data_IF_854326500837
#
_entry.id   IF_854326500837
#
_cell.length_a   1.000
_cell.length_b   1.000
_cell.length_c   1.000
_cell.angle_alpha   90.00
_cell.angle_beta   90.00
_cell.angle_gamma   90.00
#
_symmetry.space_group_name_H-M   'P 1'
#
loop_
_entity.id
_entity.type
_entity.pdbx_description
1 polymer ?
#
# COMPACT_ATOMS: atom_id res chain seq x y z
N UNK A 1 -13.94 14.07 -12.72
CA UNK A 1 -14.92 15.25 -13.45
C UNK A 1 -14.73 15.72 -15.22
N UNK A 2 -13.74 16.14 -15.15
CA UNK A 2 -13.14 16.07 -17.15
C UNK A 2 -13.13 15.21 -17.54
N UNK A 3 -13.40 14.40 -17.36
CA UNK A 3 -13.84 13.00 -18.57
C UNK A 3 -12.16 11.85 -18.00
N UNK A 4 -11.58 12.31 -16.96
CA UNK A 4 -10.37 11.64 -17.08
C UNK A 4 -10.40 10.04 -16.06
N UNK A 5 -9.51 9.62 -16.71
CA UNK A 5 -9.22 8.11 -15.71
C UNK A 5 -7.90 8.00 -14.98
N UNK A 6 -7.98 7.45 -13.30
CA UNK A 6 -7.15 7.34 -12.93
C UNK A 6 -5.87 6.43 -13.37
N UNK A 7 -6.57 5.74 -14.20
CA UNK A 7 -5.52 4.68 -14.89
C UNK A 7 -4.81 5.32 -15.74
N UNK A 8 -5.31 6.51 -16.67
CA UNK A 8 -4.69 6.90 -17.79
C UNK A 8 -4.04 8.15 -17.85
N UNK A 9 -4.18 9.05 -16.89
CA UNK A 9 -4.49 10.59 -16.60
C UNK A 9 -2.76 10.87 -16.34
N UNK A 10 -2.35 11.89 -17.09
CA UNK A 10 -0.96 12.58 -17.28
C UNK A 10 -0.76 13.66 -15.74
N UNK A 11 -0.20 12.64 -14.98
CA UNK A 11 -0.45 12.94 -13.64
C UNK A 11 0.56 14.27 -13.46
N UNK A 12 1.37 14.71 -14.61
CA UNK A 12 2.51 15.83 -14.57
C UNK A 12 1.41 17.31 -14.59
N UNK A 13 0.22 16.97 -15.12
CA UNK A 13 -0.69 18.13 -15.67
C UNK A 13 -1.71 18.49 -14.05
N UNK A 14 -1.92 17.79 -12.91
CA UNK A 14 -2.60 17.96 -12.38
C UNK A 14 -2.79 18.86 -11.57
N UNK A 15 -1.53 19.39 -11.40
CA UNK A 15 -1.12 20.47 -10.39
C UNK A 15 -1.60 22.04 -11.41
N UNK A 16 -1.02 21.83 -12.84
CA UNK A 16 -1.09 23.11 -13.20
C UNK A 16 -2.54 23.09 -13.81
N UNK A 17 -3.78 21.85 -13.89
CA UNK A 17 -4.73 22.07 -14.16
C UNK A 17 -5.85 22.39 -13.03
N UNK A 18 -5.16 22.22 -11.85
CA UNK A 18 -6.23 22.88 -10.85
C UNK A 18 -5.52 24.12 -10.38
N UNK A 19 -4.55 24.42 -10.46
CA UNK A 19 -4.63 25.81 -10.48
C UNK A 19 -5.63 26.94 -12.11
N UNK A 20 -5.25 26.25 -13.47
CA UNK A 20 -6.12 26.75 -14.50
C UNK A 20 -8.03 26.73 -13.75
N UNK A 21 -8.28 25.79 -13.12
CA UNK A 21 -9.66 25.49 -12.99
C UNK A 21 -10.03 27.09 -11.74
N UNK A 22 -8.72 26.51 -10.80
CA UNK A 22 -9.01 28.11 -9.70
C UNK A 22 -8.88 29.18 -10.35
N UNK A 23 -7.94 29.76 -11.03
CA UNK A 23 -7.70 30.74 -11.65
C UNK A 23 -8.88 31.52 -12.74
N UNK A 24 -9.78 30.60 -13.55
CA UNK A 24 -10.32 30.79 -14.31
C UNK A 24 -12.06 30.79 -13.76
N UNK A 25 -12.08 29.97 -12.81
CA UNK A 25 -13.23 29.74 -12.37
C UNK A 25 -13.97 28.39 -13.31
N UNK A 26 -13.74 28.05 -14.63
CA UNK A 26 -14.42 27.15 -14.84
C UNK A 26 -13.46 26.06 -14.99
N UNK A 27 -14.48 24.79 -15.44
CA UNK A 27 -14.31 23.28 -15.33
C UNK A 27 -14.75 22.81 -16.56
N UNK A 28 -14.12 21.61 -17.61
CA UNK A 28 -14.92 21.53 -18.97
C UNK A 28 -14.88 20.39 -18.18
N UNK A 29 -16.25 20.27 -18.28
CA UNK A 29 -17.12 18.92 -17.57
C UNK A 29 -16.96 17.46 -19.03
N UNK A 30 -16.64 16.66 -18.67
CA UNK A 30 -16.28 15.44 -19.74
C UNK A 30 -15.62 16.04 -20.90
N UNK A 31 -14.49 16.79 -20.80
CA UNK A 31 -13.45 17.37 -21.66
C UNK A 31 -14.62 18.16 -23.36
N UNK A 32 -15.65 18.39 -22.99
CA UNK A 32 -16.91 18.89 -23.65
C UNK A 32 -17.62 19.97 -23.33
N UNK A 33 -17.38 20.20 -22.65
CA UNK A 33 -19.04 21.10 -22.14
C UNK A 33 -17.86 22.57 -21.04
N UNK A 34 -18.16 23.51 -21.17
CA UNK A 34 -17.39 24.79 -20.26
C UNK A 34 -18.53 24.86 -19.01
N UNK A 35 -18.37 24.35 -18.17
CA UNK A 35 -19.15 25.02 -17.20
C UNK A 35 -18.24 26.12 -16.31
N UNK A 36 -19.48 27.10 -15.47
CA UNK A 36 -18.97 27.53 -14.08
C UNK A 36 -18.58 26.63 -12.85
N UNK A 37 -17.43 26.67 -12.43
CA UNK A 37 -16.99 26.37 -11.47
C UNK A 37 -15.70 26.96 -10.59
N UNK A 38 -16.29 26.95 -9.46
CA UNK A 38 -15.68 27.79 -8.47
C UNK A 38 -15.18 27.28 -7.31
N UNK A 39 -14.20 26.71 -6.82
CA UNK A 39 -13.81 25.74 -5.94
C UNK A 39 -14.12 25.90 -4.53
N UNK A 40 -13.94 27.14 -4.02
CA UNK A 40 -14.51 28.07 -3.02
C UNK A 40 -15.84 27.88 -2.72
N UNK A 41 -16.96 27.56 -3.83
CA UNK A 41 -17.85 27.48 -3.77
C UNK A 41 -18.61 26.14 -3.73
N UNK A 42 -18.15 25.75 -4.96
CA UNK A 42 -18.70 24.21 -5.18
C UNK A 42 -17.89 22.67 -4.49
N UNK A 43 -16.61 23.56 -4.29
CA UNK A 43 -15.80 22.33 -3.23
C UNK A 43 -16.42 21.98 -1.94
N UNK A 44 -17.51 21.65 -1.72
CA UNK A 44 -17.56 21.75 -0.18
C UNK A 44 -17.14 20.60 0.76
N UNK A 45 -16.20 20.93 1.55
CA UNK A 45 -15.57 19.78 2.95
C UNK A 45 -16.19 19.90 4.08
N UNK A 46 -17.00 18.91 4.84
CA UNK A 46 -17.76 18.95 5.65
C UNK A 46 -16.92 18.09 6.89
N UNK A 47 -15.65 18.69 7.07
CA UNK A 47 -14.54 18.22 8.03
C UNK A 47 -15.38 17.20 9.70
N UNK A 48 -16.52 17.82 9.78
CA UNK A 48 -16.82 17.34 11.30
C UNK A 48 -18.55 16.77 11.05
N UNK A 49 -18.77 16.12 9.77
CA UNK A 49 -19.99 15.73 9.23
C UNK A 49 -19.65 14.17 8.23
N UNK A 50 -19.91 13.08 8.86
CA UNK A 50 -19.85 11.83 8.16
C UNK A 50 -21.55 11.17 7.23
N UNK A 51 -21.48 10.69 6.26
CA UNK A 51 -22.81 10.30 5.69
C UNK A 51 -22.65 9.30 6.39
N UNK A 52 -23.81 8.87 6.79
CA UNK A 52 -24.40 7.64 7.47
C UNK A 52 -23.60 6.35 7.65
N UNK A 53 -23.69 6.17 5.77
CA UNK A 53 -23.49 4.86 5.60
C UNK A 53 -22.06 4.69 5.55
N UNK A 54 -20.67 5.39 5.50
CA UNK A 54 -19.66 5.27 5.62
C UNK A 54 -18.48 6.27 5.32
N UNK A 55 -17.37 6.66 6.67
CA UNK A 55 -16.75 7.67 6.50
C UNK A 55 -16.48 8.54 5.60
N UNK A 56 -15.93 7.77 4.41
CA UNK A 56 -15.16 8.12 2.91
C UNK A 56 -16.48 8.74 1.78
N UNK A 57 -17.69 9.80 2.64
CA UNK A 57 -18.93 9.40 1.75
C UNK A 57 -18.59 10.87 0.72
N UNK A 58 -19.04 10.91 -0.88
CA UNK A 58 -18.93 12.32 -1.24
C UNK A 58 -20.54 12.75 -1.81
N UNK A 59 -20.84 13.35 -2.10
CA UNK A 59 -21.82 13.69 -2.48
C UNK A 59 -22.14 14.44 -3.96
N UNK A 60 -21.91 14.69 -5.19
CA UNK A 60 -22.18 15.44 -6.48
C UNK A 60 -23.87 15.82 -6.34
N UNK A 61 -23.81 17.36 -6.94
CA UNK A 61 -25.38 17.92 -6.97
C UNK A 61 -24.44 18.81 -8.46
N UNK A 62 -25.86 18.58 -8.93
CA UNK A 62 -26.08 18.99 -10.88
C UNK A 62 -26.66 19.97 -10.43
N UNK A 63 -26.83 21.53 -11.06
CA UNK A 63 -27.67 22.65 -10.77
C UNK A 63 -28.08 23.28 -12.53
N UNK A 64 -28.76 23.63 -12.77
CA UNK A 64 -29.08 24.45 -14.11
C UNK A 64 -28.84 25.52 -13.80
N UNK A 65 -28.81 26.93 -15.44
CA UNK A 65 -28.73 28.14 -14.85
C UNK A 65 -29.34 29.11 -13.91
N UNK A 66 -30.33 28.62 -13.55
CA UNK A 66 -31.24 28.99 -12.49
C UNK A 66 -30.79 28.81 -11.00
N UNK A 67 -30.45 27.95 -10.85
CA UNK A 67 -29.55 27.16 -9.55
C UNK A 67 -30.47 25.67 -9.13
N UNK A 68 -31.78 25.74 -9.91
CA UNK A 68 -32.47 24.83 -9.57
C UNK A 68 -31.59 23.18 -9.83
N UNK A 69 -31.71 22.54 -8.71
CA UNK A 69 -31.08 21.12 -8.35
C UNK A 69 -31.56 20.08 -9.49
N UNK A 70 -30.78 19.85 -10.49
CA UNK A 70 -31.15 19.25 -11.53
C UNK A 70 -31.11 17.05 -10.84
N UNK A 71 -30.26 16.79 -10.64
CA UNK A 71 -29.66 15.85 -9.68
C UNK A 71 -28.52 15.34 -8.71
N UNK A 72 -28.70 14.65 -7.94
CA UNK A 72 -28.10 14.69 -7.19
C UNK A 72 -27.51 12.64 -6.71
N UNK A 73 -26.22 12.42 -6.67
CA UNK A 73 -25.73 11.07 -6.32
C UNK A 73 -25.15 11.26 -5.12
N UNK A 74 -25.06 10.30 -4.47
CA UNK A 74 -24.04 9.92 -3.04
C UNK A 74 -23.23 8.35 -3.47
N UNK A 75 -21.92 8.94 -3.28
CA UNK A 75 -21.29 8.23 -3.57
C UNK A 75 -19.77 7.38 -2.42
N UNK A 76 -19.26 6.84 -2.26
CA UNK A 76 -18.76 6.07 -1.25
C UNK A 76 -17.43 4.95 -1.53
N UNK A 77 -16.68 5.66 -1.00
CA UNK A 77 -15.00 4.93 -1.69
C UNK A 77 -14.44 3.91 -0.44
N UNK A 78 -14.84 2.64 -0.71
CA UNK A 78 -14.46 1.23 0.40
C UNK A 78 -13.75 0.90 0.51
N UNK A 79 -12.30 1.69 0.06
CA UNK A 79 -11.03 1.15 -0.06
C UNK A 79 -10.75 0.44 -1.04
N UNK A 80 -9.48 0.42 -1.31
CA UNK A 80 -8.75 -0.28 -2.59
C UNK A 80 -8.91 0.74 -4.23
N UNK A 81 -9.94 1.55 -3.97
CA UNK A 81 -10.46 2.49 -4.98
C UNK A 81 -11.22 2.08 -5.48
N UNK A 82 -12.26 1.32 -4.73
CA UNK A 82 -13.82 0.90 -5.17
C UNK A 82 -14.66 1.48 -4.90
N UNK A 83 -15.41 2.19 -5.94
CA UNK A 83 -16.54 3.51 -5.14
C UNK A 83 -18.02 2.89 -5.29
N UNK A 84 -18.99 2.98 -4.36
CA UNK A 84 -20.46 2.80 -4.68
C UNK A 84 -21.25 3.42 -4.11
N UNK A 85 -22.26 3.23 -4.78
CA UNK A 85 -23.62 4.53 -4.06
C UNK A 85 -25.24 3.74 -4.39
N UNK A 86 -26.12 4.15 -4.02
CA UNK A 86 -27.46 3.24 -3.62
C UNK A 86 -27.98 2.08 -5.05
N UNK A 87 -27.47 2.68 -6.06
CA UNK A 87 -27.69 1.95 -7.05
C UNK A 87 -26.80 0.67 -7.60
N UNK A 88 -25.36 1.28 -7.49
CA UNK A 88 -24.73 0.14 -7.85
C UNK A 88 -24.54 -0.79 -6.13
N UNK A 89 -25.27 -0.70 -5.54
CA UNK A 89 -25.99 -1.44 -4.05
C UNK A 89 -26.03 -2.66 -4.78
N UNK A 90 -24.84 -3.52 -4.76
CA UNK A 90 -25.48 -4.90 -4.99
C UNK A 90 -26.06 -5.42 -3.76
N UNK A 91 -27.21 -6.11 -4.21
CA UNK A 91 -28.38 -6.43 -3.63
C UNK A 91 -28.09 -7.68 -2.72
N UNK A 92 -27.07 -8.25 -2.98
CA UNK A 92 -26.17 -9.43 -2.24
C UNK A 92 -24.93 -9.36 -1.16
N UNK A 93 -24.32 -8.10 -0.83
CA UNK A 93 -23.87 -8.01 0.14
C UNK A 93 -22.12 -7.92 -0.13
N UNK A 94 -21.77 -8.10 -0.91
CA UNK A 94 -20.38 -7.58 -1.38
C UNK A 94 -19.50 -6.24 -1.03
N UNK A 95 -20.60 -4.91 -0.54
CA UNK A 95 -20.01 -3.89 0.37
C UNK A 95 -20.56 -4.59 1.97
N UNK A 96 -20.20 -6.03 2.24
CA UNK A 96 -20.25 -6.41 3.70
C UNK A 96 -20.09 -5.20 4.74
N UNK A 97 -19.76 -3.95 4.92
CA UNK A 97 -19.40 -2.97 5.07
C UNK A 97 -20.14 -1.61 4.86
N UNK A 98 -21.15 -1.11 3.99
CA UNK A 98 -22.01 -0.19 3.86
C UNK A 98 -23.22 -0.50 4.82
N UNK A 99 -23.18 0.65 5.37
CA UNK A 99 -24.32 0.07 6.45
C UNK A 99 -25.59 0.45 6.06
N UNK A 100 -26.72 0.10 6.18
CA UNK A 100 -28.16 0.44 5.48
C UNK A 100 -28.58 1.31 6.46
N UNK A 101 -30.11 2.22 5.87
CA UNK A 101 -30.64 2.93 6.58
C UNK A 101 -31.24 2.52 7.67
N UNK A 102 -31.73 1.18 7.61
CA UNK A 102 -32.75 0.44 8.24
C UNK A 102 -31.82 -0.68 9.20
N UNK A 103 -30.44 -0.63 9.44
CA UNK A 103 -29.57 -0.98 10.19
C UNK A 103 -29.32 -0.96 11.57
N UNK A 104 -30.41 -0.85 12.39
CA UNK A 104 -29.90 -0.50 13.75
C UNK A 104 -30.73 -1.72 14.19
N UNK A 105 -31.00 -2.90 13.84
CA UNK A 105 -31.67 -3.99 15.31
C UNK A 105 -31.38 -4.93 14.27
N UNK A 106 -30.51 -5.88 13.58
CA UNK A 106 -30.22 -6.81 13.29
C UNK A 106 -28.76 -7.75 13.58
N UNK A 107 -28.15 -8.84 14.82
CA UNK A 107 -27.33 -9.41 14.83
C UNK A 107 -27.91 -10.29 13.08
N UNK A 108 -27.33 -9.72 11.45
CA UNK A 108 -27.49 -10.54 10.45
C UNK A 108 -26.31 -11.00 10.51
N UNK A 109 -26.50 -12.23 10.60
CA UNK A 109 -25.80 -13.78 9.90
C UNK A 109 -25.43 -13.24 8.21
N UNK A 110 -24.84 -13.06 8.12
CA UNK A 110 -23.88 -13.30 6.82
C UNK A 110 -24.84 -13.89 5.41
N UNK A 111 -25.63 -13.21 4.45
CA UNK A 111 -26.50 -14.12 4.01
C UNK A 111 -25.49 -14.79 3.09
N UNK A 112 -25.65 -16.35 2.88
CA UNK A 112 -24.73 -17.72 2.01
C UNK A 112 -24.95 -17.30 0.48
N UNK A 113 -25.81 -16.48 0.54
CA UNK A 113 -26.40 -16.40 -1.33
C UNK A 113 -25.58 -15.64 -2.36
N UNK A 114 -24.40 -15.09 -2.05
CA UNK A 114 -23.33 -14.11 -2.56
C UNK A 114 -22.01 -15.43 -2.72
N UNK A 115 -21.48 -15.95 -1.50
CA UNK A 115 -20.69 -17.27 -2.12
C UNK A 115 -20.49 -17.87 -2.98
N UNK A 116 -22.11 -18.20 -3.49
CA UNK A 116 -22.17 -18.99 -4.63
C UNK A 116 -22.30 -18.41 -6.02
N UNK A 117 -22.30 -17.03 -6.24
CA UNK A 117 -22.28 -16.40 -7.99
C UNK A 117 -21.12 -16.71 -8.42
N UNK A 118 -19.70 -16.05 -7.83
CA UNK A 118 -18.91 -15.97 -8.30
C UNK A 118 -17.58 -16.99 -8.29
N UNK A 119 -18.34 -17.58 -7.13
CA UNK A 119 -18.07 -19.38 -6.74
C UNK A 119 -18.64 -20.68 -7.79
N UNK A 120 -19.59 -20.27 -8.44
CA UNK A 120 -20.34 -21.07 -9.20
C UNK A 120 -19.73 -20.40 -10.64
N UNK A 121 -19.47 -19.20 -10.60
CA UNK A 121 -18.27 -18.99 -12.49
C UNK A 121 -16.64 -19.75 -12.34
N UNK A 122 -16.36 -19.28 -11.00
CA UNK A 122 -14.74 -19.98 -11.08
C UNK A 122 -14.67 -21.03 -11.11
N UNK A 123 -13.57 -22.17 -11.69
CA UNK A 123 -13.33 -23.35 -12.19
C UNK A 123 -13.27 -24.26 -10.68
N UNK A 124 -12.62 -23.64 -9.72
CA UNK A 124 -11.73 -24.02 -8.70
C UNK A 124 -11.78 -22.58 -7.86
N UNK A 125 -13.10 -23.05 -7.27
CA UNK A 125 -13.50 -21.92 -6.10
C UNK A 125 -12.99 -22.18 -4.47
N UNK A 126 -12.45 -20.93 -4.05
CA UNK A 126 -11.71 -21.21 -2.56
C UNK A 126 -12.34 -19.72 -1.90
N UNK A 127 -12.58 -20.57 -0.60
CA UNK A 127 -13.50 -19.08 0.52
C UNK A 127 -12.23 -19.02 1.97
N UNK A 128 -11.34 -19.55 2.30
CA UNK A 128 -10.74 -20.00 3.36
C UNK A 128 -9.40 -20.70 3.12
N UNK A 129 -7.98 -20.34 3.88
CA UNK A 129 -6.84 -20.95 3.13
C UNK A 129 -6.66 -22.26 3.48
N UNK A 130 -7.69 -23.21 3.87
CA UNK A 130 -7.80 -24.32 4.44
C UNK A 130 -8.56 -24.97 3.24
N UNK A 131 -9.39 -24.85 2.54
CA UNK A 131 -10.09 -24.91 1.48
C UNK A 131 -9.29 -24.50 0.29
N UNK A 132 -8.10 -23.24 -0.21
CA UNK A 132 -6.93 -23.36 -0.84
C UNK A 132 -6.27 -23.95 -0.92
N UNK A 133 -5.81 -24.82 0.06
CA UNK A 133 -4.84 -25.70 0.31
C UNK A 133 -5.35 -27.12 0.18
N UNK A 134 -6.65 -27.85 0.09
CA UNK A 134 -7.73 -29.04 -0.21
C UNK A 134 -7.28 -28.94 -1.74
N UNK A 135 -8.04 -27.53 -1.99
CA UNK A 135 -7.95 -27.87 -3.36
C UNK A 135 -6.75 -27.92 -4.14
N UNK A 136 -5.45 -26.94 -3.70
CA UNK A 136 -4.11 -27.44 -4.68
C UNK A 136 -4.20 -28.74 -4.22
N UNK A 137 -3.79 -29.53 -3.22
CA UNK A 137 -3.55 -30.99 -3.01
C UNK A 137 -4.46 -32.13 -3.98
N UNK A 138 -5.65 -31.57 -3.77
CA UNK A 138 -6.78 -32.84 -5.10
C UNK A 138 -6.36 -32.47 -6.21
N UNK A 139 -6.02 -31.33 -6.87
CA UNK A 139 -5.69 -30.80 -8.15
C UNK A 139 -4.28 -30.75 -8.49
N UNK A 140 -3.34 -31.36 -7.22
CA UNK A 140 -1.99 -31.32 -7.62
C UNK A 140 -1.50 -30.24 -8.32
N UNK A 141 -2.01 -28.92 -7.90
CA UNK A 141 -1.77 -27.45 -8.85
C UNK A 141 -0.91 -26.47 -7.63
N UNK A 142 -0.20 -25.70 -7.60
CA UNK A 142 0.38 -24.36 -7.20
C UNK A 142 -0.44 -23.65 -7.04
N UNK A 143 -0.71 -22.48 -5.68
CA UNK A 143 -1.60 -21.57 -5.74
C UNK A 143 -1.90 -20.70 -7.32
N UNK A 144 -0.55 -20.57 -7.66
CA UNK A 144 -0.96 -19.56 -9.27
C UNK A 144 -1.52 -20.19 -10.13
N UNK A 145 -1.33 -21.59 -10.35
CA UNK A 145 -2.27 -22.45 -11.16
C UNK A 145 -3.54 -22.05 -10.88
N UNK A 146 -3.84 -22.77 -9.40
CA UNK A 146 -5.55 -22.68 -9.27
C UNK A 146 -6.38 -21.01 -9.47
N UNK A 147 -5.73 -20.03 -9.32
CA UNK A 147 -5.86 -18.50 -9.36
C UNK A 147 -5.62 -18.28 -11.39
N UNK A 148 -4.76 -19.19 -11.48
CA UNK A 148 -4.74 -18.94 -13.29
C UNK A 148 -5.89 -19.69 -13.87
N UNK A 149 -6.03 -20.96 -13.46
CA UNK A 149 -7.32 -21.39 -13.95
C UNK A 149 -8.79 -20.77 -13.71
N UNK A 150 -8.78 -20.21 -12.54
CA UNK A 150 -9.90 -19.20 -11.96
C UNK A 150 -10.04 -18.50 -13.33
N UNK A 151 -8.73 -17.38 -13.45
CA UNK A 151 -9.32 -16.45 -14.24
C UNK A 151 -9.58 -16.60 -15.77
N UNK A 152 -8.97 -17.64 -16.22
CA UNK A 152 -9.02 -18.46 -17.34
C UNK A 152 -10.78 -18.17 -17.69
N UNK A 153 -11.98 -17.88 -16.42
CA UNK A 153 -13.09 -17.95 -16.69
C UNK A 153 -13.24 -16.35 -17.17
N UNK A 154 -12.78 -15.55 -17.19
CA UNK A 154 -13.34 -14.44 -18.03
C UNK A 154 -12.42 -13.49 -18.60
N UNK A 155 -11.23 -13.97 -18.78
CA UNK A 155 -10.25 -13.64 -20.00
C UNK A 155 -9.55 -14.95 -20.83
N UNK A 156 -8.85 -14.12 -21.87
CA UNK A 156 -7.88 -15.32 -21.83
C UNK A 156 -6.51 -15.74 -21.82
N UNK A 157 -6.01 -16.39 -21.94
CA UNK A 157 -4.19 -16.45 -21.47
C UNK A 157 -3.54 -15.44 -21.82
N UNK A 158 -3.77 -14.95 -23.36
CA UNK A 158 -3.00 -13.82 -23.60
C UNK A 158 -3.35 -12.44 -22.86
N UNK A 159 -4.25 -12.50 -22.85
CA UNK A 159 -5.28 -10.90 -21.66
C UNK A 159 -4.85 -11.16 -20.20
N UNK A 160 -4.41 -12.20 -19.52
CA UNK A 160 -3.63 -12.32 -18.39
C UNK A 160 -2.69 -12.27 -18.16
N UNK A 161 -1.45 -12.69 -18.96
CA UNK A 161 -0.16 -12.55 -19.68
C UNK A 161 -0.18 -10.87 -19.58
N UNK A 162 -0.43 -10.15 -20.60
CA UNK A 162 -0.47 -9.08 -20.92
C UNK A 162 -0.62 -7.83 -19.45
N UNK A 163 -1.97 -8.41 -19.12
CA UNK A 163 -2.40 -7.34 -18.14
C UNK A 163 -1.28 -8.24 -16.69
N UNK A 164 -0.80 -9.17 -16.39
CA UNK A 164 0.50 -8.91 -15.52
C UNK A 164 1.32 -8.58 -15.97
N UNK A 165 2.44 -8.37 -17.15
CA UNK A 165 3.20 -7.37 -17.16
C UNK A 165 2.94 -6.22 -17.32
N UNK A 166 1.42 -5.87 -17.72
CA UNK A 166 0.92 -3.98 -17.46
C UNK A 166 1.32 -3.75 -15.74
N UNK A 167 0.61 -4.53 -15.11
CA UNK A 167 0.68 -4.29 -13.20
C UNK A 167 2.53 -4.27 -13.04
N UNK A 168 3.07 -5.33 -13.66
CA UNK A 168 4.48 -5.25 -13.00
C UNK A 168 5.52 -4.37 -14.04
N UNK A 169 5.12 -3.71 -15.45
CA UNK A 169 5.77 -2.34 -15.84
C UNK A 169 5.73 -1.29 -14.80
N UNK A 170 4.10 -1.33 -14.38
CA UNK A 170 4.12 0.02 -13.75
C UNK A 170 4.34 0.06 -12.61
N UNK A 171 4.43 -0.80 -11.85
CA UNK A 171 5.08 -0.60 -10.57
C UNK A 171 6.61 -0.87 -10.80
N UNK A 172 7.78 -1.27 -11.95
CA UNK A 172 8.66 -0.79 -12.17
C UNK A 172 9.19 0.67 -12.22
N UNK A 173 8.13 0.73 -13.18
CA UNK A 173 8.25 2.26 -13.63
C UNK A 173 7.89 3.16 -12.57
N UNK A 174 7.10 3.08 -11.21
CA UNK A 174 7.06 3.46 -10.02
C UNK A 174 8.57 3.57 -9.23
N UNK A 175 8.99 2.51 -9.30
CA UNK A 175 10.19 2.37 -8.94
C UNK A 175 11.63 2.69 -9.05
N UNK A 176 11.30 2.98 -10.65
CA UNK A 176 12.57 4.00 -11.61
C UNK A 176 12.27 5.03 -11.09
N UNK A 177 10.86 5.54 -10.73
CA UNK A 177 10.76 7.28 -11.14
C UNK A 177 10.88 7.58 -9.69
N UNK A 178 10.94 6.87 -8.66
CA UNK A 178 11.20 7.47 -7.28
C UNK A 178 13.01 6.92 -7.70
N UNK A 179 13.47 6.34 -7.56
CA UNK A 179 14.63 6.20 -7.55
C UNK A 179 15.51 7.27 -8.39
N UNK A 180 14.98 7.74 -9.32
CA UNK A 180 15.28 8.45 -10.23
C UNK A 180 15.00 10.65 -9.91
N UNK A 181 14.37 10.58 -9.36
CA UNK A 181 13.42 11.92 -9.08
C UNK A 181 14.81 12.65 -8.54
N UNK A 182 14.39 14.17 -9.23
CA UNK A 182 15.10 15.05 -8.91
C UNK A 182 14.08 16.11 -7.67
N UNK A 183 13.26 15.71 -7.33
CA UNK A 183 12.63 16.13 -6.09
C UNK A 183 13.35 16.00 -4.80
N UNK A 184 13.52 17.12 -4.32
CA UNK A 184 14.28 17.12 -2.96
C UNK A 184 13.18 16.58 -1.89
N UNK A 185 11.79 17.36 -2.10
CA UNK A 185 10.98 17.12 -1.37
C UNK A 185 9.24 16.54 -1.37
N UNK A 186 8.80 15.99 -0.83
CA UNK A 186 7.28 15.68 -0.82
C UNK A 186 6.56 16.53 -0.74
N UNK A 187 5.33 16.96 -1.41
CA UNK A 187 4.50 17.90 -1.29
C UNK A 187 4.24 17.62 0.07
N UNK A 188 3.29 18.96 0.24
CA UNK A 188 2.32 19.26 1.80
C UNK A 188 3.15 19.70 2.78
N UNK A 189 2.47 19.45 4.22
CA UNK A 189 2.72 20.63 5.17
C UNK A 189 4.14 20.44 5.67
N UNK A 190 4.45 18.73 5.76
CA UNK A 190 5.41 18.42 6.62
C UNK A 190 6.83 18.27 5.86
N UNK A 191 6.72 18.81 4.96
CA UNK A 191 8.22 18.95 3.87
C UNK A 191 9.37 17.62 4.19
N UNK A 192 8.60 16.44 3.83
CA UNK A 192 9.46 15.62 4.09
C UNK A 192 10.37 15.41 3.09
N UNK A 193 11.79 15.00 3.35
CA UNK A 193 12.69 14.81 2.05
C UNK A 193 12.76 13.69 1.41
N UNK A 194 12.61 13.46 -0.11
CA UNK A 194 12.95 11.51 -0.53
C UNK A 194 14.21 11.41 -0.66
N UNK A 195 14.26 10.60 -0.09
CA UNK A 195 14.88 9.79 0.61
C UNK A 195 15.48 8.72 -0.88
N UNK A 196 14.63 8.02 -1.68
CA UNK A 196 15.00 6.84 -2.49
C UNK A 196 16.60 7.47 -3.41
N UNK A 197 16.38 8.34 -4.00
CA UNK A 197 17.52 8.27 -5.41
C UNK A 197 18.66 8.92 -4.23
N UNK A 198 18.71 9.40 -2.50
CA UNK A 198 19.87 9.59 -2.15
C UNK A 198 20.46 8.27 -1.56
N UNK A 199 19.49 7.42 -1.57
CA UNK A 199 19.69 5.85 -1.07
C UNK A 199 20.25 4.98 -1.97
N UNK A 200 19.52 4.73 -3.35
CA UNK A 200 19.75 4.03 -4.58
C UNK A 200 21.20 4.47 -4.86
N UNK A 201 21.54 6.06 -4.73
CA UNK A 201 22.95 6.15 -5.59
C UNK A 201 24.11 6.17 -4.70
N UNK A 202 23.92 5.44 -3.39
CA UNK A 202 24.64 5.19 -2.33
C UNK A 202 24.82 3.37 -2.97
N UNK A 203 23.82 2.80 -2.59
CA UNK A 203 23.67 1.47 -3.41
C UNK A 203 24.71 1.08 -4.80
N UNK A 204 24.32 2.04 -5.89
CA UNK A 204 25.57 2.16 -6.83
C UNK A 204 26.91 2.35 -7.36
N UNK A 205 27.19 2.92 -6.03
CA UNK A 205 28.79 3.50 -5.44
C UNK A 205 29.61 2.25 -5.52
N UNK A 206 28.91 1.15 -5.43
CA UNK A 206 30.20 -0.64 -5.04
C UNK A 206 31.10 -0.84 -4.37
N UNK A 207 31.93 -1.39 -4.04
CA UNK A 207 32.77 -1.81 -3.51
C UNK A 207 34.26 -1.16 -4.02
N UNK A 208 33.92 -0.73 -5.47
CA UNK A 208 35.10 0.00 -5.87
C UNK A 208 34.86 1.51 -6.45
N UNK A 209 34.28 2.02 -5.84
CA UNK A 209 34.18 3.35 -5.55
C UNK A 209 35.39 3.87 -5.69
N UNK A 210 36.05 5.00 -6.46
CA UNK A 210 37.36 5.80 -7.13
C UNK A 210 37.42 6.53 -5.39
N UNK A 211 36.43 6.79 -4.53
CA UNK A 211 36.84 7.21 -3.29
C UNK A 211 37.39 6.36 -2.83
N UNK A 212 38.64 6.28 -1.98
CA UNK A 212 39.57 5.64 -1.26
C UNK A 212 38.60 5.18 -0.15
N UNK A 213 38.77 4.12 0.47
CA UNK A 213 38.15 3.23 1.32
C UNK A 213 38.30 3.71 2.80
N UNK A 214 39.04 4.48 2.54
CA UNK A 214 40.42 5.17 3.76
C UNK A 214 39.93 6.72 3.93
N UNK A 215 39.23 7.24 3.37
CA UNK A 215 39.64 8.87 3.32
C UNK A 215 37.84 9.57 3.64
N UNK A 216 36.76 8.61 3.84
CA UNK A 216 35.65 9.05 4.53
C UNK A 216 35.79 9.44 6.17
N UNK A 217 36.15 9.61 6.42
CA UNK A 217 35.94 9.45 7.92
C UNK A 217 36.33 11.00 8.21
N UNK A 218 36.93 11.91 7.28
CA UNK A 218 36.84 13.62 7.59
C UNK A 218 36.25 14.27 6.87
N UNK A 219 35.29 13.96 5.71
CA UNK A 219 34.04 14.32 4.92
C UNK A 219 32.94 14.51 5.94
N UNK A 220 32.69 13.57 6.94
CA UNK A 220 31.36 14.33 7.39
C UNK A 220 31.70 14.63 8.75
N UNK A 221 32.88 15.36 8.47
CA UNK A 221 32.77 16.68 9.43
C UNK A 221 32.79 17.82 8.90
N UNK A 222 32.70 18.30 7.39
CA UNK A 222 32.66 19.51 6.78
C UNK A 222 31.77 20.02 6.17
N UNK A 223 30.00 19.52 6.61
CA UNK A 223 29.41 20.18 5.75
C UNK A 223 27.74 20.43 7.14
N UNK A 224 28.88 21.43 7.66
CA UNK A 224 27.98 22.34 8.66
C UNK A 224 28.31 23.42 8.94
N UNK A 225 28.71 24.59 7.60
CA UNK A 225 29.12 25.60 7.74
C UNK A 225 27.78 26.54 7.68
N UNK A 226 26.40 26.25 8.66
CA UNK A 226 25.21 27.42 8.36
C UNK A 226 24.66 26.97 9.41
N UNK A 227 24.59 26.95 10.16
CA UNK A 227 23.81 27.13 11.71
C UNK A 227 24.30 27.80 13.08
N UNK A 228 24.03 28.23 13.79
CA UNK A 228 24.32 28.73 15.32
C UNK A 228 25.33 27.62 15.73
N UNK A 229 26.52 28.17 16.19
CA UNK A 229 27.17 27.24 17.54
C UNK A 229 26.49 27.93 18.82
N UNK A 230 25.58 27.51 18.71
CA UNK A 230 25.11 27.45 20.22
C UNK A 230 25.87 26.33 20.80
N UNK A 231 26.90 27.61 22.34
CA UNK A 231 27.82 27.00 22.54
C UNK A 231 26.93 26.28 23.66
N UNK A 232 26.71 24.64 23.69
CA UNK A 232 26.39 23.96 24.24
C UNK A 232 27.35 23.58 24.81
N UNK A 233 28.29 23.65 26.04
CA UNK A 233 29.23 22.77 26.91
C UNK A 233 29.51 21.51 26.91
N UNK A 234 30.55 20.73 26.04
CA UNK A 234 30.19 19.42 25.75
C UNK A 234 30.74 19.05 27.34
N UNK A 235 29.43 18.94 28.24
CA UNK A 235 29.91 18.61 29.60
C UNK A 235 30.15 16.84 29.61
N UNK A 236 30.30 16.16 28.69
CA UNK A 236 30.73 14.99 28.42
C UNK A 236 32.63 14.75 28.33
N UNK A 237 33.16 15.93 27.89
CA UNK A 237 34.49 16.21 27.85
C UNK A 237 35.26 16.74 29.09
N UNK A 238 34.43 17.34 29.90
CA UNK A 238 34.29 18.25 30.86
C UNK A 238 34.61 17.04 32.18
N UNK A 239 33.67 15.93 32.04
CA UNK A 239 33.71 14.99 32.89
C UNK A 239 34.12 13.62 32.67
N UNK A 240 35.15 13.99 31.59
CA UNK A 240 36.11 12.81 31.01
C UNK A 240 35.58 11.74 30.46
N UNK A 241 34.13 11.87 30.15
CA UNK A 241 33.35 10.59 29.70
C UNK A 241 33.93 10.53 28.34
N UNK A 242 34.69 11.10 27.42
CA UNK A 242 35.24 10.96 26.13
C UNK A 242 36.47 10.38 26.15
N UNK A 243 36.68 10.00 27.39
CA UNK A 243 38.10 9.00 27.54
C UNK A 243 38.04 7.80 27.72
N UNK A 244 36.61 7.29 28.49
CA UNK A 244 35.97 6.39 28.83
C UNK A 244 35.14 5.56 27.58
N UNK A 245 34.48 6.43 26.96
CA UNK A 245 33.57 6.46 26.37
C UNK A 245 33.84 7.38 24.89
N UNK A 246 34.74 7.03 24.32
CA UNK A 246 34.84 7.99 22.95
C UNK A 246 33.30 8.56 22.23
N UNK A 247 33.25 9.46 21.33
CA UNK A 247 32.42 9.51 20.20
C UNK A 247 32.61 8.69 19.11
N UNK A 248 31.83 7.64 18.87
CA UNK A 248 32.02 6.55 17.81
C UNK A 248 31.79 7.14 16.47
N UNK A 249 32.81 6.53 15.86
CA UNK A 249 33.05 7.35 14.38
C UNK A 249 31.85 6.90 13.33
N UNK A 250 31.46 7.51 12.88
CA UNK A 250 30.27 7.47 11.59
C UNK A 250 30.79 5.69 10.75
N UNK A 251 30.14 4.86 10.92
CA UNK A 251 30.65 3.62 10.61
C UNK A 251 29.70 3.95 8.96
N UNK A 252 30.21 3.59 7.46
CA UNK A 252 29.02 3.17 6.40
C UNK A 252 28.56 1.55 6.62
N UNK A 253 27.28 1.76 7.02
CA UNK A 253 26.26 0.57 7.16
C UNK A 253 25.82 0.20 5.32
N UNK A 254 26.14 -1.07 4.95
CA UNK A 254 25.33 -1.90 3.74
C UNK A 254 24.87 -2.80 4.24
N UNK A 255 24.08 -3.38 4.17
CA UNK A 255 23.22 -4.24 4.25
C UNK A 255 22.59 -4.74 2.91
N UNK A 256 22.76 -4.83 2.04
CA UNK A 256 22.72 -4.69 0.54
C UNK A 256 21.19 -5.37 0.01
N UNK A 257 20.68 -6.58 0.83
CA UNK A 257 19.47 -7.30 0.62
C UNK A 257 18.54 -6.23 1.19
N UNK A 258 18.42 -6.06 2.64
CA UNK A 258 17.90 -4.80 3.19
C UNK A 258 17.86 -3.74 2.54
N UNK A 259 19.00 -2.92 2.18
CA UNK A 259 18.75 -2.07 1.66
C UNK A 259 18.15 -1.54 -0.24
N UNK A 260 18.68 -2.49 -0.83
CA UNK A 260 17.84 -2.46 -2.08
C UNK A 260 15.99 -2.77 -1.74
N UNK A 261 15.54 -3.97 -0.76
CA UNK A 261 14.26 -3.82 -0.42
C UNK A 261 13.29 -2.58 -0.17
N UNK A 262 13.82 -1.63 1.00
CA UNK A 262 13.83 -0.53 1.46
C UNK A 262 14.19 0.26 0.34
N UNK A 263 14.76 0.55 -0.36
CA UNK A 263 15.13 1.59 -1.74
C UNK A 263 14.32 1.40 -2.71
N UNK A 264 13.56 0.38 -2.53
CA UNK A 264 12.39 0.01 -3.68
C UNK A 264 10.93 0.43 -3.62
N UNK A 265 10.86 -0.05 -2.41
CA UNK A 265 9.62 0.20 -1.05
C UNK A 265 9.44 1.97 -0.98
N UNK A 266 10.53 2.42 -0.33
CA UNK A 266 10.57 4.07 -0.51
C UNK A 266 10.31 4.52 -1.50
N UNK A 267 10.78 4.28 -2.83
CA UNK A 267 10.97 4.62 -4.01
C UNK A 267 9.16 5.09 -4.50
N UNK A 268 8.64 3.70 -4.42
CA UNK A 268 6.69 3.47 -4.65
C UNK A 268 6.37 4.56 -3.80
N UNK A 269 6.42 4.55 -2.91
CA UNK A 269 5.90 5.43 -1.67
C UNK A 269 6.17 6.89 -1.79
N UNK A 270 7.38 6.96 -2.18
CA UNK A 270 7.54 8.73 -2.70
C UNK A 270 7.14 9.04 -3.71
N UNK A 271 6.92 7.65 -4.88
CA UNK A 271 6.28 8.39 -5.74
C UNK A 271 4.45 8.35 -5.74
N UNK A 272 3.94 7.78 -5.03
CA UNK A 272 2.59 7.62 -4.35
C UNK A 272 2.10 9.17 -3.88
N UNK A 273 3.07 9.33 -2.71
CA UNK A 273 2.77 11.04 -1.93
C UNK A 273 2.96 11.62 -2.54
N UNK A 274 3.98 11.94 -4.03
CA UNK A 274 4.04 12.98 -4.78
C UNK A 274 2.79 13.08 -5.78
N UNK A 275 2.05 12.12 -5.96
CA UNK A 275 1.02 12.21 -6.73
C UNK A 275 1.14 11.50 -8.33
N UNK A 276 2.18 10.67 -8.37
CA UNK A 276 3.18 10.17 -9.34
C UNK A 276 2.01 8.46 -9.35
N UNK A 277 2.11 8.27 -10.44
CA UNK A 277 1.56 6.57 -11.03
C UNK A 277 1.79 5.94 -10.11
N UNK A 278 1.11 5.15 -9.47
CA UNK A 278 1.35 3.66 -8.73
C UNK A 278 0.24 2.42 -9.00
N UNK A 279 0.47 1.19 -8.23
CA UNK A 279 -0.39 0.34 -8.98
C UNK A 279 -0.69 0.12 -7.12
N UNK A 280 -2.06 -0.43 -6.87
CA UNK A 280 -2.26 -0.75 -5.79
C UNK A 280 -2.10 -1.91 -5.45
N UNK A 281 -1.57 -2.01 -4.29
CA UNK A 281 -1.05 -3.49 -3.47
C UNK A 281 -0.95 -4.18 -1.93
N UNK A 282 -2.44 -3.70 -1.79
CA UNK A 282 -3.88 -4.05 -2.50
C UNK A 282 -4.23 -2.33 -2.17
N UNK A 283 -3.58 -1.26 -1.37
CA UNK A 283 -4.08 -0.01 -1.39
C UNK A 283 -3.08 0.91 -1.74
N UNK A 284 -3.00 2.18 -2.10
CA UNK A 284 -1.97 2.99 -2.81
C UNK A 284 -0.94 3.16 -0.89
N UNK A 285 -1.33 3.15 0.00
CA UNK A 285 -0.94 3.55 1.30
C UNK A 285 0.49 2.21 1.18
N UNK A 286 -0.19 0.86 0.52
CA UNK A 286 0.59 -0.53 0.93
C UNK A 286 1.56 -0.39 -0.71
N UNK A 287 1.41 0.41 -1.49
CA UNK A 287 2.08 -0.14 -2.77
C UNK A 287 3.47 -0.06 -2.95
N UNK A 288 4.25 0.07 -2.25
CA UNK A 288 5.39 -0.45 -1.92
C UNK A 288 6.14 -1.75 -1.95
N UNK A 289 5.55 -2.13 -1.01
CA UNK A 289 5.74 -3.88 -0.57
C UNK A 289 6.13 -4.93 -1.82
N UNK A 290 5.12 -4.70 -2.30
CA UNK A 290 4.87 -5.97 -3.56
C UNK A 290 6.17 -6.12 -4.86
N UNK A 291 5.85 -4.58 -5.43
CA UNK A 291 7.07 -4.20 -6.15
C UNK A 291 8.30 -4.51 -5.94
N UNK A 292 8.70 -3.76 -4.19
CA UNK A 292 9.79 -4.13 -3.56
C UNK A 292 10.59 -5.36 -3.39
N UNK A 293 9.61 -6.36 -3.30
CA UNK A 293 10.31 -7.55 -2.97
C UNK A 293 10.54 -8.12 -4.86
N UNK A 294 9.56 -8.19 -5.24
CA UNK A 294 9.51 -8.75 -6.81
C UNK A 294 10.78 -8.23 -7.65
N UNK A 295 10.77 -7.05 -7.35
CA UNK A 295 11.62 -6.44 -7.64
C UNK A 295 12.91 -7.12 -7.48
N UNK A 296 13.48 -7.22 -6.23
CA UNK A 296 14.60 -7.87 -5.98
C UNK A 296 14.80 -9.18 -6.10
N UNK A 297 13.95 -9.84 -5.94
CA UNK A 297 13.94 -11.27 -6.77
C UNK A 297 14.51 -11.62 -8.13
N UNK A 298 13.53 -10.41 -8.62
CA UNK A 298 14.07 -10.76 -10.18
C UNK A 298 15.74 -9.89 -11.20
N UNK A 299 16.10 -9.37 -9.66
CA UNK A 299 17.86 -8.72 -10.09
C UNK A 299 18.35 -9.53 -9.60
N UNK A 300 17.99 -10.33 -8.39
CA UNK A 300 19.80 -10.80 -7.49
C UNK A 300 19.43 -12.65 -7.90
N UNK A 301 17.83 -12.94 -7.76
CA UNK A 301 17.68 -14.57 -7.78
C UNK A 301 16.91 -15.48 -9.28
N UNK A 302 16.13 -14.37 -9.78
CA UNK A 302 15.48 -15.01 -10.97
C UNK A 302 16.86 -15.63 -12.29
N UNK A 303 16.02 -16.78 -12.73
CA UNK A 303 17.00 -17.12 -13.95
C UNK A 303 15.55 -17.19 -14.83
N UNK A 304 14.52 -17.34 -14.73
CA UNK A 304 13.39 -17.35 -15.89
C UNK A 304 12.24 -15.98 -15.33
N UNK A 305 12.44 -14.04 -15.10
CA UNK A 305 11.79 -13.30 -14.87
C UNK A 305 10.77 -14.09 -15.60
N UNK A 306 10.54 -14.10 -16.95
CA UNK A 306 8.68 -13.96 -17.23
C UNK A 306 7.61 -14.59 -16.69
N UNK A 307 8.16 -16.24 -15.87
CA UNK A 307 7.25 -17.16 -15.94
C UNK A 307 7.13 -16.71 -14.61
N UNK A 308 7.85 -16.24 -13.04
CA UNK A 308 8.46 -15.97 -11.76
C UNK A 308 7.31 -14.39 -11.59
N UNK A 309 7.54 -13.67 -13.02
CA UNK A 309 6.21 -12.53 -12.81
C UNK A 309 5.04 -13.00 -12.77
N UNK A 310 4.35 -14.03 -13.58
CA UNK A 310 3.33 -14.28 -13.51
C UNK A 310 3.29 -15.56 -11.77
N UNK A 311 3.31 -16.38 -11.76
CA UNK A 311 3.81 -16.60 -10.62
C UNK A 311 3.68 -16.37 -9.32
N UNK A 312 4.70 -15.25 -8.77
CA UNK A 312 4.45 -14.82 -7.92
C UNK A 312 3.11 -13.36 -7.59
N UNK A 313 2.32 -12.76 -8.97
CA UNK A 313 1.26 -12.05 -8.90
C UNK A 313 0.26 -13.13 -8.81
N UNK A 314 -0.09 -13.91 -9.11
CA UNK A 314 -1.20 -14.86 -8.93
C UNK A 314 -1.10 -15.27 -7.83
N UNK A 315 0.26 -16.40 -6.79
CA UNK A 315 0.11 -16.50 -5.53
C UNK A 315 -0.10 -15.52 -4.84
N UNK A 316 0.27 -13.36 -5.02
CA UNK A 316 0.02 -12.65 -4.11
C UNK A 316 -1.54 -12.34 -4.43
N UNK A 317 -2.13 -12.19 -5.47
CA UNK A 317 -3.33 -11.82 -5.88
C UNK A 317 -4.44 -13.18 -4.83
N UNK A 318 -4.11 -14.55 -5.08
CA UNK A 318 -4.78 -15.41 -3.80
C UNK A 318 -4.93 -15.05 -2.43
N UNK A 319 -3.80 -14.73 -2.01
CA UNK A 319 -3.95 -14.28 -0.88
C UNK A 319 -4.47 -13.38 -0.48
N UNK A 320 -4.01 -12.21 -1.33
CA UNK A 320 -5.34 -10.96 -1.64
C UNK A 320 -6.59 -11.21 -1.41
N UNK A 321 -7.15 -12.22 -2.03
CA UNK A 321 -8.45 -12.86 -2.06
C UNK A 321 -8.92 -13.38 -0.63
N UNK A 322 -7.87 -14.12 -0.50
CA UNK A 322 -8.21 -14.50 1.10
C UNK A 322 -8.61 -13.33 2.41
N UNK A 323 -7.79 -12.61 2.16
CA UNK A 323 -7.57 -11.57 3.04
C UNK A 323 -9.15 -10.29 2.88
N UNK A 324 -9.31 -10.16 1.29
CA UNK A 324 -10.76 -9.61 1.09
C UNK A 324 -11.80 -10.44 1.47
N UNK A 325 -12.19 -11.77 1.30
CA UNK A 325 -12.97 -12.55 1.98
C UNK A 325 -13.34 -12.99 3.36
N UNK A 326 -12.19 -13.01 4.04
CA UNK A 326 -12.04 -13.02 5.33
C UNK A 326 -12.58 -11.86 6.39
N UNK A 327 -12.51 -10.81 6.10
CA UNK A 327 -11.49 -9.66 6.44
C UNK A 327 -11.72 -8.20 5.49
N UNK A 328 -11.85 -6.99 6.05
CA UNK A 328 -11.50 -5.75 4.93
C UNK A 328 -10.16 -5.25 4.88
N UNK A 329 -9.82 -5.17 3.85
CA UNK A 329 -8.62 -4.48 3.49
C UNK A 329 -8.26 -2.97 3.26
N UNK A 330 -9.76 -2.23 4.19
CA UNK A 330 -9.82 -0.60 4.29
C UNK A 330 -8.86 -0.32 5.78
N UNK A 331 -8.05 0.54 5.37
CA UNK A 331 -7.31 1.02 6.38
C UNK A 331 -8.41 1.45 7.38
N UNK A 332 -9.72 2.37 6.95
CA UNK A 332 -10.97 2.99 7.92
C UNK A 332 -11.50 1.87 8.22
N UNK A 333 -11.12 0.49 8.18
CA UNK A 333 -12.02 -0.12 9.21
C UNK A 333 -11.35 -1.28 10.15
N UNK A 334 -9.94 -1.38 9.41
CA UNK A 334 -9.11 -2.56 10.02
C UNK A 334 -7.76 -2.22 10.56
N UNK A 335 -7.32 -0.87 10.23
CA UNK A 335 -6.02 0.27 10.93
C UNK A 335 -5.01 -0.46 8.83
N UNK A 336 -3.79 -0.09 9.38
CA UNK A 336 -3.37 -0.74 8.93
C UNK A 336 -2.23 -1.89 8.05
N UNK A 337 -2.57 -2.86 9.70
CA UNK A 337 -2.93 -4.21 8.97
C UNK A 337 -3.57 -4.86 8.27
N UNK A 338 -4.70 -3.86 7.71
CA UNK A 338 -5.46 -4.15 6.62
C UNK A 338 -4.54 -3.84 5.26
N UNK A 339 -3.79 -3.14 5.34
CA UNK A 339 -3.02 -2.42 4.03
C UNK A 339 -1.29 -3.09 3.85
N UNK A 340 -1.02 -2.45 4.71
CA UNK A 340 0.89 -3.17 4.40
C UNK A 340 0.75 -3.96 5.24
N UNK A 341 0.13 -4.88 6.09
CA UNK A 341 0.06 -6.03 7.01
C UNK A 341 -0.46 -7.42 6.00
N UNK A 342 -1.41 -6.92 5.10
CA UNK A 342 -1.54 -7.79 4.03
C UNK A 342 -0.82 -7.52 2.60
N UNK A 343 -0.22 -6.50 2.83
CA UNK A 343 0.63 -6.50 1.59
C UNK A 343 2.07 -7.29 1.79
N UNK A 344 2.21 -7.43 2.99
CA UNK A 344 3.69 -8.00 3.79
C UNK A 344 3.02 -9.12 3.59
N UNK A 345 2.17 -10.06 3.70
CA UNK A 345 1.67 -10.90 3.56
C UNK A 345 1.39 -12.69 2.29
N UNK A 346 0.89 -11.05 1.62
CA UNK A 346 0.87 -11.29 0.02
C UNK A 346 2.13 -11.17 -0.59
N UNK A 347 3.07 -10.45 0.00
CA UNK A 347 4.55 -10.62 -0.83
C UNK A 347 5.44 -11.73 -0.09
N UNK A 348 5.48 -12.21 0.79
CA UNK A 348 6.10 -13.15 1.74
C UNK A 348 5.38 -14.40 0.71
N UNK A 349 4.43 -14.74 0.41
CA UNK A 349 3.64 -15.94 -0.27
C UNK A 349 4.27 -15.88 -1.52
N UNK A 350 3.85 -14.81 -1.92
CA UNK A 350 4.81 -14.71 -3.41
C UNK A 350 5.88 -14.58 -3.51
N UNK A 351 6.59 -14.29 -2.74
CA UNK A 351 8.08 -14.46 -2.88
C UNK A 351 8.77 -16.28 -2.36
N UNK A 352 7.67 -16.60 -1.43
CA UNK A 352 7.93 -18.39 -0.46
C UNK A 352 7.88 -18.82 -2.20
N UNK A 353 6.61 -18.31 -3.02
CA UNK A 353 5.97 -19.76 -3.76
C UNK A 353 7.41 -19.49 -5.19
N UNK A 354 7.92 -18.80 -5.55
CA UNK A 354 9.02 -18.17 -6.74
C UNK A 354 10.35 -19.18 -6.13
N UNK A 355 10.60 -18.84 -4.80
CA UNK A 355 11.60 -19.74 -4.28
C UNK A 355 11.10 -20.79 -4.50
N UNK A 356 10.74 -21.88 -4.98
CA UNK A 356 9.94 -23.27 -5.05
C UNK A 356 9.91 -23.64 -3.38
N UNK A 357 9.11 -22.75 -2.82
CA UNK A 357 8.20 -23.48 -1.55
C UNK A 357 7.09 -24.26 -1.91
N UNK A 358 7.00 -24.98 -0.71
CA UNK A 358 5.28 -26.29 -0.85
C UNK A 358 4.36 -25.11 -1.02
N UNK A 359 2.99 -25.65 -1.15
CA UNK A 359 1.97 -25.13 -1.14
C UNK A 359 1.58 -24.35 0.81
N UNK A 360 1.89 -25.71 1.68
CA UNK A 360 2.20 -25.40 2.90
C UNK A 360 3.54 -24.18 3.54
N UNK A 361 4.17 -24.05 2.66
CA UNK A 361 4.77 -22.82 3.35
C UNK A 361 4.70 -21.83 2.49
N UNK A 362 4.11 -21.73 1.34
CA UNK A 362 3.21 -20.52 0.91
C UNK A 362 2.52 -20.05 1.84
N UNK A 363 1.63 -20.54 2.35
CA UNK A 363 0.34 -20.41 3.32
C UNK A 363 1.15 -19.95 4.88
N UNK A 364 1.96 -20.49 4.97
CA UNK A 364 2.82 -20.29 6.16
C UNK A 364 3.23 -18.97 5.97
N UNK A 365 4.30 -18.84 5.05
CA UNK A 365 5.41 -17.55 4.89
C UNK A 365 3.78 -16.75 5.45
N UNK A 366 2.90 -16.21 4.49
CA UNK A 366 1.82 -15.39 4.53
C UNK A 366 1.35 -15.56 6.20
N UNK A 367 1.28 -16.43 6.36
CA UNK A 367 0.64 -16.21 7.72
C UNK A 367 1.47 -15.90 8.54
N UNK A 368 3.39 -15.81 8.70
CA UNK A 368 3.99 -15.54 9.11
C UNK A 368 4.35 -13.57 9.16
N UNK A 369 3.94 -13.58 7.84
CA UNK A 369 3.78 -12.02 7.30
C UNK A 369 2.83 -11.18 7.64
N UNK A 370 1.53 -11.67 8.26
CA UNK A 370 0.80 -10.92 8.61
C UNK A 370 0.63 -11.01 10.07
N UNK A 371 1.24 -11.98 11.23
CA UNK A 371 0.99 -12.17 12.48
C UNK A 371 1.90 -10.58 12.69
N UNK A 372 3.15 -10.46 11.65
CA UNK A 372 3.73 -9.37 12.66
C UNK A 372 3.71 -7.95 12.07
N UNK A 373 2.53 -8.05 11.59
CA UNK A 373 1.68 -6.89 11.40
C UNK A 373 0.01 -6.70 12.48
N UNK A 374 -0.11 -7.45 13.02
CA UNK A 374 -1.68 -7.53 13.84
C UNK A 374 -1.70 -6.38 14.95
N UNK A 375 -2.63 -5.82 15.00
CA UNK A 375 -2.45 -4.12 16.03
C UNK A 375 -2.29 -3.02 15.36
N UNK A 376 -1.44 -3.13 14.21
CA UNK A 376 -0.96 -1.51 13.37
C UNK A 376 -2.46 -1.01 12.56
N UNK A 377 -2.61 0.29 13.85
CA UNK A 377 -3.29 1.28 13.54
C UNK A 377 -2.66 1.72 12.38
N UNK A 378 -3.64 2.87 11.79
CA UNK A 378 -4.04 3.49 10.84
C UNK A 378 -3.99 4.82 11.17
N UNK A 379 -2.67 5.31 11.54
CA UNK A 379 -2.62 7.19 12.13
C UNK A 379 -1.42 7.89 11.53
N UNK A 380 -1.76 8.51 10.15
CA UNK A 380 -0.62 9.11 9.44
C UNK A 380 -0.44 10.81 9.76
N UNK A 381 0.32 11.07 10.06
CA UNK A 381 0.89 12.70 10.45
C UNK A 381 -0.18 12.67 9.45
N UNK A 382 -0.45 14.54 10.09
CA UNK A 382 -1.99 15.37 8.98
C UNK A 382 -2.90 14.79 8.38
N UNK A 383 -2.71 13.46 8.04
CA UNK A 383 -3.93 12.79 7.16
C UNK A 383 -2.60 12.53 6.22
N UNK A 384 -1.67 12.33 6.03
CA UNK A 384 -0.97 12.60 4.84
C UNK A 384 -0.41 11.32 4.49
N UNK A 385 -0.16 10.73 3.34
CA UNK A 385 0.15 9.11 2.97
C UNK A 385 1.81 9.17 3.09
N UNK A 386 2.16 9.78 4.21
CA UNK A 386 4.09 10.05 4.06
C UNK A 386 4.59 9.43 5.13
N UNK A 387 4.26 9.41 6.84
CA UNK A 387 4.60 9.04 7.68
C UNK A 387 3.48 8.89 8.37
N UNK A 388 3.10 7.37 9.02
CA UNK A 388 4.45 6.62 8.87
C UNK A 388 4.61 5.57 7.57
N UNK A 389 4.11 5.97 6.99
CA UNK A 389 3.89 5.02 5.94
C UNK A 389 4.42 4.57 4.92
N UNK A 390 5.44 5.37 4.56
CA UNK A 390 6.91 5.30 3.98
C UNK A 390 7.71 4.18 4.70
N UNK A 391 7.88 4.36 5.85
CA UNK A 391 8.95 3.40 6.50
C UNK A 391 7.95 2.36 6.46
N UNK A 392 6.89 2.69 6.91
CA UNK A 392 5.77 0.98 6.97
C UNK A 392 6.06 -0.42 5.57
N UNK A 393 6.38 0.60 4.06
CA UNK A 393 6.51 -0.51 2.88
C UNK A 393 8.04 -0.77 2.87
N UNK A 394 8.85 0.11 4.03
CA UNK A 394 10.26 -0.06 3.58
C UNK A 394 10.57 -1.92 4.31
N UNK A 395 9.80 -1.60 5.84
CA UNK A 395 10.15 -2.37 6.65
C UNK A 395 8.63 -3.98 6.20
N UNK A 396 7.90 -3.51 5.70
CA UNK A 396 6.71 -4.46 5.11
C UNK A 396 7.55 -5.55 4.11
N UNK A 397 8.42 -4.58 3.16
CA UNK A 397 9.31 -5.59 2.18
C UNK A 397 10.56 -6.65 2.57
N UNK A 398 10.89 -6.09 4.25
CA UNK A 398 11.86 -6.29 4.22
C UNK A 398 11.02 -7.77 5.59
N UNK A 399 10.27 -7.52 5.67
CA UNK A 399 9.76 -8.40 7.04
C UNK A 399 9.00 -9.61 5.85
N UNK A 400 8.67 -9.52 4.37
CA UNK A 400 7.95 -10.33 3.92
C UNK A 400 9.07 -11.71 3.22
N UNK A 401 9.98 -11.58 2.88
CA UNK A 401 11.13 -11.49 2.42
C UNK A 401 11.92 -12.41 4.05
N UNK A 402 11.96 -11.76 5.24
CA UNK A 402 12.35 -12.91 6.17
C UNK A 402 11.26 -13.92 6.35
N UNK A 403 10.18 -14.04 6.60
CA UNK A 403 9.30 -14.26 6.72
C UNK A 403 8.81 -15.77 6.07
N UNK A 404 9.10 -15.50 4.59
CA UNK A 404 9.40 -16.48 3.85
C UNK A 404 10.30 -17.20 3.51
N UNK A 405 11.77 -16.71 3.94
CA UNK A 405 12.43 -17.49 4.47
C UNK A 405 12.75 -18.56 5.87
N UNK A 406 11.97 -17.97 6.53
CA UNK A 406 11.25 -18.68 7.55
C UNK A 406 10.62 -19.90 7.59
N UNK A 407 9.81 -19.49 6.70
CA UNK A 407 8.97 -20.86 6.30
C UNK A 407 9.25 -21.43 5.27
N UNK A 408 10.78 -21.05 4.59
CA UNK A 408 11.08 -21.66 3.57
C UNK A 408 12.41 -22.94 4.36
N UNK A 409 12.71 -22.62 5.18
CA UNK A 409 13.84 -23.41 6.48
C UNK A 409 13.30 -24.05 7.47
N UNK A 410 11.63 -23.99 7.19
CA UNK A 410 10.75 -24.81 7.97
C UNK A 410 10.08 -25.94 7.19
N UNK A 411 9.26 -26.87 7.61
CA UNK A 411 8.85 -27.52 7.10
C UNK A 411 7.38 -27.69 6.74
N UNK A 412 7.11 -26.32 6.72
CA UNK A 412 6.03 -25.85 6.63
C UNK A 412 4.12 -25.95 7.57
N UNK A 413 4.94 -27.11 8.58
CA UNK A 413 4.03 -27.12 9.51
C UNK A 413 3.93 -25.97 10.51
N UNK A 414 2.67 -25.35 10.70
CA UNK A 414 2.96 -24.13 11.53
C UNK A 414 1.61 -24.55 13.08
N UNK A 415 1.58 -23.69 13.60
CA UNK A 415 0.59 -23.93 15.36
C UNK A 415 -0.65 -22.99 14.87
N UNK A 416 -0.36 -22.23 14.38
CA UNK A 416 -1.60 -20.89 14.25
C UNK A 416 -1.44 -20.88 12.66
N UNK A 417 -3.29 -20.97 11.82
CA UNK A 417 -3.13 -21.02 10.44
C UNK A 417 -3.67 -19.43 10.06
N UNK A 418 -3.14 -19.80 8.71
CA UNK A 418 -3.46 -18.30 8.14
C UNK A 418 -5.13 -17.94 8.33
N UNK A 419 -6.08 -18.68 8.28
CA UNK A 419 -7.38 -18.67 9.07
C UNK A 419 -7.44 -18.10 10.12
N UNK A 420 -6.59 -18.52 10.74
CA UNK A 420 -6.58 -17.91 12.10
C UNK A 420 -6.40 -16.68 12.65
N UNK A 421 -5.08 -16.29 11.55
CA UNK A 421 -4.50 -15.06 11.50
C UNK A 421 -5.61 -13.79 10.94
N UNK A 422 -5.98 -14.47 9.87
CA UNK A 422 -7.18 -13.29 9.03
C UNK A 422 -8.11 -13.14 10.00
N UNK A 423 -8.69 -14.09 11.05
CA UNK A 423 -9.64 -13.87 11.89
C UNK A 423 -9.58 -12.82 13.44
N UNK A 424 -8.27 -13.26 13.51
CA UNK A 424 -7.11 -12.61 14.65
C UNK A 424 -7.06 -10.47 14.00
N UNK A 425 -6.89 -10.59 12.55
CA UNK A 425 -6.91 -9.69 12.25
C UNK A 425 -8.50 -8.92 12.12
N UNK A 426 -9.35 -9.60 11.47
CA UNK A 426 -10.69 -9.08 11.76
C UNK A 426 -11.40 -8.78 12.92
N UNK A 427 -11.24 -9.51 14.17
CA UNK A 427 -11.63 -9.14 15.37
C UNK A 427 -10.59 -7.84 16.38
N UNK A 428 -9.40 -8.20 15.81
CA UNK A 428 -8.48 -6.48 15.92
C UNK A 428 -9.20 -5.47 15.32
N UNK A 429 -9.03 -5.37 14.31
CA UNK A 429 -9.88 -4.27 13.56
C UNK A 429 -11.10 -3.40 13.98
N UNK A 430 -12.22 -4.73 14.23
CA UNK A 430 -13.28 -3.96 15.09
C UNK A 430 -12.84 -3.55 16.55
N UNK A 431 -12.07 -4.11 17.33
CA UNK A 431 -11.74 -3.95 18.54
C UNK A 431 -10.74 -2.16 18.68
N UNK A 432 -10.77 -1.61 17.22
CA UNK A 432 -9.62 -0.94 16.79
C UNK A 432 -10.70 0.60 17.55
N UNK A 433 -10.77 1.37 18.44
CA UNK A 433 -11.55 2.70 18.39
C UNK A 433 -11.39 2.93 17.45
N UNK A 434 -12.50 4.05 16.79
CA UNK A 434 -12.32 5.07 15.59
C UNK A 434 -10.90 6.53 16.07
N UNK A 435 -11.28 6.59 17.43
CA UNK A 435 -9.66 7.18 17.90
C UNK A 435 -8.47 7.20 16.73
N UNK A 436 -8.08 5.70 16.48
CA UNK A 436 -7.18 5.22 15.97
C UNK A 436 -7.11 4.39 14.63
N UNK A 437 -8.24 5.11 13.55
CA UNK A 437 -8.36 4.73 12.30
C UNK A 437 -8.16 5.63 11.63
N UNK A 438 -7.99 5.35 9.90
CA UNK A 438 -7.71 6.97 9.32
C UNK A 438 -8.59 8.03 9.61
N UNK A 439 -7.90 8.86 9.90
CA UNK A 439 -8.39 10.17 10.74
C UNK A 439 -8.64 10.68 12.28
N UNK A 440 -7.26 9.71 12.74
CA UNK A 440 -7.34 9.98 14.46
C UNK A 440 -7.20 11.10 15.03
N UNK A 441 -7.77 11.56 15.99
CA UNK A 441 -8.25 12.06 16.98
C UNK A 441 -7.48 11.95 18.20
N UNK A 442 -6.18 11.13 17.63
CA UNK A 442 -5.54 10.44 18.99
C UNK A 442 -4.24 9.90 18.20
N UNK A 443 -2.56 9.39 18.72
CA UNK A 443 -1.80 8.87 18.38
C UNK A 443 -0.30 10.04 18.15
N UNK A 444 0.25 9.57 16.72
CA UNK A 444 1.50 10.12 16.31
C UNK A 444 1.07 10.97 15.62
N UNK A 445 -0.18 11.10 15.15
CA UNK A 445 -0.68 12.68 14.44
C UNK A 445 -1.04 13.43 15.10
N UNK A 446 -1.43 13.35 16.48
CA UNK A 446 -1.98 14.62 17.36
C UNK A 446 -0.71 14.54 18.04
N UNK A 447 0.26 14.01 18.62
CA UNK A 447 1.67 14.35 19.41
C UNK A 447 2.73 14.78 18.65
N UNK A 448 2.82 14.73 17.08
CA UNK A 448 3.96 15.38 16.12
C UNK A 448 3.19 16.17 15.65
N UNK A 449 3.68 17.82 16.21
CA UNK A 449 3.37 19.17 15.34
C UNK A 449 3.69 19.04 14.33
N UNK A 450 2.64 19.52 13.47
CA UNK A 450 2.55 20.23 11.96
C UNK A 450 3.67 21.25 11.46
N UNK A 451 4.19 21.89 12.06
CA UNK A 451 4.58 23.09 12.53
C UNK A 451 4.89 24.10 13.78
#
# INVERSE_FOLDING_TARGET
MEGESPETVETTTIQSRLKAIGDQKALTLDSTNRIRFDPAKDLVFHYFESLPQHPNGMRFCAFDNNGDLLATNEYFSIGGGFVVNERTQLAHGENVFYKGEHDKESNKVIPQTRRNQDLATAALPFSNATELLQLCERENMTIAQVVYENELRWRSAEEIREKTFAIWNTMDNAIKNGCLSSDEMLPGRLRVRRRAPGLYKKLLKGLYSTTPLYKDTQVLQSNGSGASKDALTNQAQERGIDKVLPKRPVKRLMLPALDYLSVYAIAVNEENAAGGRVVTAPTNGAAGVIPAVLKYYLEFISDNPEQDIMEFILTTAAIGMLYKRGASISAAEMGCQGEVGVACSMASAGFAAVMGGTVRQVENAAEIGMEHNLGLTCDPIDGLVQIPCIERNALGAVKAVTAAQLALNGDGHHRVTLDQVIETMRQTGNDMQAKYKETSQGGLSVCVPVC
#
